data_IF_982623584540
#
_entry.id   IF_982623584540
#
_cell.length_a   1.000
_cell.length_b   1.000
_cell.length_c   1.000
_cell.angle_alpha   90.00
_cell.angle_beta   90.00
_cell.angle_gamma   90.00
#
_symmetry.space_group_name_H-M   'P 1'
#
loop_
_entity.id
_entity.type
_entity.pdbx_description
1 polymer ?
#
# COMPACT_ATOMS: atom_id res chain seq x y z
N UNK A 1 -0.26 14.72 -7.91
CA UNK A 1 0.09 13.95 -5.98
C UNK A 1 -0.29 12.91 -5.84
N UNK A 2 0.09 11.93 -5.85
CA UNK A 2 0.37 10.39 -5.11
C UNK A 2 0.29 9.89 -4.06
N UNK A 3 -0.59 9.15 -3.73
CA UNK A 3 -0.66 8.68 -2.66
C UNK A 3 -0.74 7.05 -2.24
N UNK A 4 -0.71 6.51 -1.01
CA UNK A 4 -0.81 5.31 -1.06
C UNK A 4 -1.59 4.60 0.22
N UNK A 5 -2.07 3.58 0.37
CA UNK A 5 -3.13 3.34 1.45
C UNK A 5 -2.82 1.61 1.50
N UNK A 6 -2.11 1.36 2.96
CA UNK A 6 -1.79 -0.16 3.12
C UNK A 6 -3.01 -0.69 4.05
N UNK A 7 -3.65 -1.30 3.09
CA UNK A 7 -5.08 -2.50 4.03
C UNK A 7 -4.46 -3.80 4.14
N UNK A 8 -5.09 -4.02 5.81
CA UNK A 8 -4.65 -5.83 6.49
C UNK A 8 -6.01 -6.38 5.27
N UNK A 9 -4.99 -7.42 4.82
CA UNK A 9 -6.43 -8.38 3.79
C UNK A 9 -5.96 -9.82 4.17
N UNK A 10 -6.81 -9.91 5.13
CA UNK A 10 -6.69 -11.36 5.65
C UNK A 10 -7.13 -12.92 5.45
N UNK A 11 -6.04 -13.67 4.91
CA UNK A 11 -6.92 -14.83 3.98
C UNK A 11 -6.97 -15.96 4.73
N UNK A 12 -6.90 -16.75 4.22
CA UNK A 12 -7.51 -18.54 5.48
C UNK A 12 -6.36 -18.46 5.82
N UNK A 13 -5.05 -18.48 6.06
CA UNK A 13 -4.09 -18.59 7.04
C UNK A 13 -3.35 -17.77 7.12
N UNK A 14 -3.26 -16.88 6.19
CA UNK A 14 -2.72 -15.56 6.31
C UNK A 14 -2.99 -14.27 6.34
N UNK A 15 -1.94 -13.38 6.72
CA UNK A 15 -2.13 -12.04 7.12
C UNK A 15 -1.20 -11.24 5.81
N UNK A 16 -1.68 -10.66 5.12
CA UNK A 16 -1.33 -9.58 3.72
C UNK A 16 -1.34 -7.88 3.81
N UNK A 17 -0.50 -8.09 4.07
CA UNK A 17 -0.15 -6.28 3.99
C UNK A 17 -0.36 -5.69 2.31
N UNK A 18 -1.78 -5.63 2.30
CA UNK A 18 -2.02 -4.58 0.87
C UNK A 18 -1.55 -3.13 0.45
N UNK A 19 -0.53 -2.89 -0.34
CA UNK A 19 -0.18 -1.30 -0.41
C UNK A 19 -0.98 -1.16 -1.81
N UNK A 20 -1.96 -0.55 -1.68
CA UNK A 20 -2.60 0.29 -2.91
C UNK A 20 -2.09 1.56 -3.09
N UNK A 21 -1.48 2.25 -4.58
CA UNK A 21 -1.09 3.55 -4.89
C UNK A 21 -1.85 3.87 -5.74
N UNK A 22 -2.42 5.70 -5.21
CA UNK A 22 -3.55 6.32 -5.89
C UNK A 22 -2.75 7.51 -6.78
N UNK A 23 -3.56 8.02 -7.59
CA UNK A 23 -3.02 9.70 -8.39
C UNK A 23 -3.83 9.98 -7.69
N UNK A 24 -3.73 11.91 -7.75
CA UNK A 24 -4.56 12.93 -7.34
C UNK A 24 -6.05 12.45 -7.78
N UNK A 25 -6.62 11.77 -8.84
CA UNK A 25 -7.95 11.70 -9.15
C UNK A 25 -8.55 10.26 -8.67
N UNK A 26 -7.71 9.52 -7.53
CA UNK A 26 -8.12 8.58 -7.34
C UNK A 26 -7.93 7.22 -7.82
N UNK A 27 -7.13 7.51 -9.16
CA UNK A 27 -7.22 6.39 -10.16
C UNK A 27 -5.92 5.31 -9.55
N UNK A 28 -6.29 3.95 -9.05
CA UNK A 28 -5.42 2.62 -8.89
C UNK A 28 -4.49 3.10 -9.83
N UNK A 29 -3.04 3.12 -9.14
CA UNK A 29 -1.79 2.88 -10.38
C UNK A 29 -1.53 1.64 -10.24
N UNK A 30 -1.18 1.67 -8.43
CA UNK A 30 -0.36 -0.11 -8.67
C UNK A 30 -1.14 -0.78 -7.56
N UNK A 31 -0.73 -2.09 -7.00
CA UNK A 31 -1.46 -2.53 -6.03
C UNK A 31 0.22 -3.52 -5.73
N UNK A 32 0.37 -4.12 -4.61
CA UNK A 32 1.38 -4.96 -4.34
C UNK A 32 0.84 -5.60 -2.88
N UNK A 33 1.07 -6.88 -3.03
CA UNK A 33 1.13 -7.42 -1.52
C UNK A 33 2.08 -7.63 -0.60
N UNK A 34 2.26 -7.53 0.54
CA UNK A 34 3.29 -7.84 1.36
C UNK A 34 3.02 -8.72 2.70
N UNK A 35 4.21 -9.73 2.95
CA UNK A 35 3.82 -10.42 4.08
C UNK A 35 3.95 -9.56 5.40
N UNK A 36 4.53 -8.50 5.30
CA UNK A 36 5.39 -8.07 6.79
C UNK A 36 4.78 -6.85 6.58
N UNK A 37 4.12 -6.33 7.66
CA UNK A 37 3.78 -4.89 7.94
C UNK A 37 5.09 -3.53 7.48
N UNK A 38 5.73 -3.63 8.01
CA UNK A 38 6.92 -3.28 7.62
C UNK A 38 7.37 -3.02 6.50
N UNK A 39 7.49 -4.02 5.34
CA UNK A 39 7.92 -3.58 4.33
C UNK A 39 6.66 -2.79 3.22
N UNK A 40 5.37 -3.47 3.67
CA UNK A 40 4.39 -2.72 2.79
C UNK A 40 4.41 -1.15 3.43
N UNK A 41 4.87 -0.80 4.96
CA UNK A 41 4.60 0.82 4.88
C UNK A 41 5.86 1.42 4.11
N UNK A 42 7.16 0.59 4.45
CA UNK A 42 8.29 1.23 3.67
C UNK A 42 7.82 1.58 2.43
N UNK A 43 7.17 0.73 1.62
CA UNK A 43 6.69 0.78 -0.03
C UNK A 43 6.03 1.85 -0.14
N UNK A 44 5.06 1.90 0.67
CA UNK A 44 4.08 2.91 0.75
C UNK A 44 4.40 4.56 0.70
N UNK A 45 5.63 4.35 1.65
CA UNK A 45 6.73 5.53 1.71
C UNK A 45 6.95 6.09 0.70
N UNK A 46 7.42 5.73 -0.21
CA UNK A 46 8.14 5.43 -1.20
C UNK A 46 6.91 6.45 -2.23
N UNK A 47 5.75 6.44 -2.33
CA UNK A 47 4.90 7.21 -2.78
C UNK A 47 4.28 8.14 -2.18
N UNK A 48 4.71 8.37 -0.91
CA UNK A 48 3.97 9.89 -0.01
C UNK A 48 4.57 10.81 -0.26
N UNK A 49 4.44 12.28 -0.86
CA UNK A 49 5.05 13.40 -0.61
C UNK A 49 4.80 13.56 1.12
N UNK A 50 6.18 14.33 1.37
CA UNK A 50 5.92 14.40 2.42
C UNK A 50 6.52 15.78 2.72
N UNK A 51 6.33 16.61 3.56
CA UNK A 51 6.68 18.14 3.72
C UNK A 51 7.65 17.64 4.91
#
# INVERSE_FOLDING_TARGET
MKYAEVILDMDENRTIWQVMVFDEDDNLLDSRPFADKQDAVEYAELFEERK
#
